data_IF_443034377215
#
_entry.id   IF_443034377215
#
_cell.length_a   1.000
_cell.length_b   1.000
_cell.length_c   1.000
_cell.angle_alpha   90.00
_cell.angle_beta   90.00
_cell.angle_gamma   90.00
#
_symmetry.space_group_name_H-M   'P 1'
#
loop_
_entity.id
_entity.type
_entity.pdbx_description
1 polymer ?
#
# COMPACT_ATOMS: atom_id res chain seq x y z
N UNK A 1 -28.35 20.84 -37.02
CA UNK A 1 -27.68 19.70 -37.30
C UNK A 1 -26.22 18.95 -36.44
N UNK A 2 -26.50 18.45 -35.88
CA UNK A 2 -25.37 17.58 -35.10
C UNK A 2 -23.86 18.04 -35.24
N UNK A 3 -23.19 18.23 -33.53
CA UNK A 3 -22.83 17.34 -32.59
C UNK A 3 -22.81 18.08 -30.93
N UNK A 4 -22.90 18.00 -30.16
CA UNK A 4 -23.06 16.56 -28.93
C UNK A 4 -21.31 16.17 -29.06
N UNK A 5 -21.36 16.60 -27.27
CA UNK A 5 -20.25 15.97 -26.53
C UNK A 5 -19.18 17.02 -26.04
N UNK A 6 -19.05 17.98 -25.18
CA UNK A 6 -17.97 18.01 -24.41
C UNK A 6 -17.98 17.40 -22.70
N UNK A 7 -17.28 16.20 -22.87
CA UNK A 7 -17.23 15.44 -21.64
C UNK A 7 -17.00 16.02 -20.30
N UNK A 8 -17.31 16.23 -19.86
CA UNK A 8 -17.49 16.51 -18.12
C UNK A 8 -16.14 15.14 -17.98
N UNK A 9 -15.33 15.21 -17.72
CA UNK A 9 -13.91 15.18 -16.66
C UNK A 9 -13.62 15.70 -15.83
N UNK A 10 -13.83 16.65 -15.16
CA UNK A 10 -13.18 16.90 -13.71
C UNK A 10 -13.52 16.06 -12.66
N UNK A 11 -12.52 15.40 -12.16
CA UNK A 11 -12.61 14.44 -10.92
C UNK A 11 -12.16 15.96 -9.56
N UNK A 12 -13.11 16.40 -9.14
CA UNK A 12 -13.04 17.39 -8.10
C UNK A 12 -14.09 17.58 -7.47
N UNK A 13 -13.89 17.17 -6.21
CA UNK A 13 -15.03 17.31 -5.30
C UNK A 13 -15.81 16.29 -4.86
N UNK A 14 -15.14 15.42 -4.24
CA UNK A 14 -16.03 14.24 -3.57
C UNK A 14 -16.37 15.00 -1.84
N UNK A 15 -17.61 15.53 -2.16
CA UNK A 15 -18.79 16.36 -1.29
C UNK A 15 -19.02 14.87 -0.05
N UNK A 16 -18.41 14.89 0.97
CA UNK A 16 -18.45 13.72 2.04
C UNK A 16 -19.92 13.83 2.99
N UNK A 17 -20.84 14.90 2.91
CA UNK A 17 -21.54 15.05 3.72
C UNK A 17 -23.20 14.70 3.68
N UNK A 18 -23.44 13.53 3.23
CA UNK A 18 -25.05 12.66 3.20
C UNK A 18 -24.51 10.96 3.39
N UNK A 19 -25.72 10.76 3.89
CA UNK A 19 -25.49 9.10 4.68
C UNK A 19 -25.43 8.73 3.31
N UNK A 20 -26.63 8.88 2.17
CA UNK A 20 -26.48 8.04 0.94
C UNK A 20 -24.84 8.06 0.15
N UNK A 21 -23.99 8.90 0.48
CA UNK A 21 -22.76 8.72 0.07
C UNK A 21 -21.77 7.92 0.72
N UNK A 22 -21.72 7.83 1.89
CA UNK A 22 -21.59 6.34 2.75
C UNK A 22 -21.45 5.18 2.90
N UNK A 23 -23.18 4.99 1.96
CA UNK A 23 -24.11 3.36 2.06
C UNK A 23 -23.00 3.23 0.62
N UNK A 24 -22.84 3.75 -0.38
CA UNK A 24 -22.47 3.76 -1.99
C UNK A 24 -20.92 3.27 -1.41
N UNK A 25 -20.30 4.28 -0.66
CA UNK A 25 -18.87 4.35 -0.38
C UNK A 25 -18.19 2.63 0.30
N UNK A 26 -19.21 2.54 1.34
CA UNK A 26 -19.15 0.57 1.76
C UNK A 26 -19.53 0.16 0.97
N UNK A 27 -20.43 -0.34 0.45
CA UNK A 27 -20.55 -1.24 -0.84
C UNK A 27 -19.80 -1.41 -1.73
N UNK A 28 -19.41 -0.25 -2.81
CA UNK A 28 -17.94 -0.25 -3.22
C UNK A 28 -17.31 -0.76 -2.47
N UNK A 29 -16.67 -0.50 -1.55
CA UNK A 29 -14.74 -0.94 -1.25
C UNK A 29 -15.35 -2.37 -0.49
N UNK A 30 -16.42 -2.91 0.21
CA UNK A 30 -16.44 -3.94 0.17
C UNK A 30 -16.75 -4.88 -1.10
N UNK A 31 -17.36 -4.53 -2.10
CA UNK A 31 -17.41 -5.28 -3.63
C UNK A 31 -16.24 -5.50 -4.15
N UNK A 32 -15.43 -4.60 -4.08
CA UNK A 32 -13.89 -4.85 -4.33
C UNK A 32 -13.01 -5.43 -3.86
N UNK A 33 -12.97 -5.93 -2.43
CA UNK A 33 -11.94 -6.26 -1.74
C UNK A 33 -13.08 -8.23 -2.14
N UNK A 34 -14.04 -8.32 -2.58
CA UNK A 34 -14.39 -9.39 -3.17
C UNK A 34 -14.13 -10.08 -4.15
N UNK A 35 -14.14 -8.89 -5.05
CA UNK A 35 -13.28 -8.87 -6.68
C UNK A 35 -11.85 -9.50 -6.94
N UNK A 36 -11.06 -8.87 -5.98
CA UNK A 36 -9.62 -9.27 -5.92
C UNK A 36 -9.86 -10.66 -5.40
N UNK A 37 -10.59 -11.03 -4.66
CA UNK A 37 -10.57 -12.62 -4.03
C UNK A 37 -11.39 -13.75 -5.23
N UNK A 38 -11.63 -13.26 -5.93
CA UNK A 38 -12.92 -14.00 -7.26
C UNK A 38 -12.23 -14.95 -7.81
N UNK A 39 -10.81 -14.45 -8.40
CA UNK A 39 -10.26 -15.48 -9.08
C UNK A 39 -9.39 -16.49 -8.21
N UNK A 40 -9.04 -16.67 -7.12
CA UNK A 40 -8.58 -17.38 -6.58
C UNK A 40 -8.95 -18.94 -6.04
N UNK A 41 -8.46 -20.31 -6.09
CA UNK A 41 -9.00 -21.21 -5.87
C UNK A 41 -9.35 -21.63 -4.35
N UNK A 42 -10.17 -22.44 -3.87
CA UNK A 42 -10.30 -22.29 -2.58
C UNK A 42 -8.92 -22.54 -1.93
N UNK A 43 -8.26 -23.36 -2.34
CA UNK A 43 -6.65 -23.80 -1.75
C UNK A 43 -5.63 -22.38 -1.03
N UNK A 44 -5.93 -21.25 -2.31
CA UNK A 44 -5.24 -20.12 -1.91
C UNK A 44 -5.62 -19.61 -1.01
N UNK A 45 -7.21 -19.29 -0.68
CA UNK A 45 -7.35 -19.19 0.87
C UNK A 45 -6.39 -19.13 1.77
N UNK A 46 -5.93 -20.01 2.14
CA UNK A 46 -5.79 -21.07 3.35
C UNK A 46 -3.40 -20.61 3.51
N UNK A 47 -3.17 -20.45 2.40
CA UNK A 47 -1.95 -20.52 2.79
C UNK A 47 -1.29 -18.49 3.13
N UNK A 48 0.01 -19.29 4.38
CA UNK A 48 0.15 -18.18 4.89
C UNK A 48 1.98 -19.04 4.70
N UNK A 49 2.35 -18.04 3.55
CA UNK A 49 3.82 -17.88 2.91
C UNK A 49 5.35 -18.11 3.56
N UNK A 50 4.94 -16.41 4.80
CA UNK A 50 5.64 -16.43 5.76
C UNK A 50 5.01 -15.53 6.85
N UNK A 51 5.58 -15.64 7.72
CA UNK A 51 4.61 -14.43 9.01
C UNK A 51 4.12 -13.59 8.45
N UNK A 52 4.55 -12.77 7.63
CA UNK A 52 4.14 -11.44 7.40
C UNK A 52 2.91 -11.60 6.39
N UNK A 53 2.99 -12.71 5.87
CA UNK A 53 1.77 -12.74 4.77
C UNK A 53 0.38 -13.13 5.46
N UNK A 54 -0.60 -12.70 5.56
CA UNK A 54 -1.52 -13.31 5.91
C UNK A 54 -2.82 -14.52 4.43
N UNK A 55 -3.27 -15.03 5.05
CA UNK A 55 -4.25 -16.34 3.81
C UNK A 55 -5.00 -14.96 3.78
N UNK A 56 -5.58 -15.08 2.22
CA UNK A 56 -7.03 -14.56 2.04
C UNK A 56 -7.98 -14.39 2.68
N UNK A 57 -8.58 -15.72 2.91
CA UNK A 57 -9.79 -15.61 4.01
C UNK A 57 -9.41 -14.88 5.18
N UNK A 58 -8.21 -14.39 5.94
CA UNK A 58 -8.37 -14.05 7.13
C UNK A 58 -8.01 -12.12 6.49
N UNK A 59 -8.41 -12.04 5.35
CA UNK A 59 -8.10 -10.71 5.38
C UNK A 59 -9.83 -10.24 5.08
N UNK A 60 -10.17 -10.98 4.02
CA UNK A 60 -11.61 -11.16 4.07
C UNK A 60 -12.58 -10.75 5.50
N UNK A 61 -12.29 -11.70 6.25
CA UNK A 61 -12.64 -12.18 7.75
C UNK A 61 -12.31 -11.00 8.91
N UNK A 62 -10.86 -10.92 8.51
CA UNK A 62 -10.59 -9.56 9.58
C UNK A 62 -11.05 -7.92 9.23
N UNK A 63 -11.10 -7.59 7.55
CA UNK A 63 -12.01 -6.15 7.54
C UNK A 63 -13.39 -6.46 8.01
N UNK A 64 -13.84 -7.20 8.04
CA UNK A 64 -15.29 -7.65 8.40
C UNK A 64 -15.06 -7.18 9.90
N UNK A 65 -14.42 -8.20 10.45
CA UNK A 65 -14.57 -7.93 12.47
C UNK A 65 -14.12 -6.97 12.93
N UNK A 66 -13.34 -6.18 12.16
CA UNK A 66 -13.62 -4.45 12.64
C UNK A 66 -14.95 -3.59 12.36
N UNK A 67 -15.69 -3.71 11.01
CA UNK A 67 -16.82 -3.39 11.60
C UNK A 67 -17.42 -3.56 12.11
N UNK A 68 -17.51 -5.25 12.72
CA UNK A 68 -18.63 -5.88 13.71
C UNK A 68 -17.98 -5.60 15.45
N UNK A 69 -16.38 -5.14 15.64
CA UNK A 69 -16.10 -5.01 16.81
C UNK A 69 -16.38 -3.38 17.15
N UNK A 70 -15.78 -2.63 16.30
CA UNK A 70 -15.81 -0.85 16.28
C UNK A 70 -16.74 -0.20 15.89
N UNK A 71 -18.17 -1.14 15.40
CA UNK A 71 -19.49 -0.17 14.96
C UNK A 71 -20.65 -0.86 15.27
N UNK A 72 -20.52 -2.18 15.03
CA UNK A 72 -21.97 -2.83 15.21
C UNK A 72 -21.67 -3.12 16.54
N UNK A 73 -21.16 -3.89 17.27
CA UNK A 73 -21.44 -3.88 18.42
C UNK A 73 -21.56 -3.01 19.71
N UNK A 74 -20.92 -1.72 19.31
CA UNK A 74 -21.38 -0.28 20.34
C UNK A 74 -22.64 0.74 19.97
N UNK A 75 -22.75 0.26 18.28
CA UNK A 75 -23.90 1.30 18.14
C UNK A 75 -24.89 0.57 17.10
N UNK A 76 -24.94 -0.80 17.22
CA UNK A 76 -26.14 -1.44 16.56
C UNK A 76 -26.89 -2.02 18.16
N UNK A 77 -28.08 -1.60 18.72
CA UNK A 77 -28.81 -2.18 20.03
C UNK A 77 -29.22 -3.79 19.68
N UNK A 78 -28.86 -4.62 20.42
CA UNK A 78 -29.10 -5.94 20.19
C UNK A 78 -28.53 -6.83 19.12
N UNK A 79 -27.83 -6.30 18.54
CA UNK A 79 -26.98 -6.85 17.51
C UNK A 79 -26.12 -8.11 17.87
N UNK A 80 -26.41 -9.42 17.24
CA UNK A 80 -25.82 -10.38 17.23
C UNK A 80 -24.68 -11.26 16.78
N UNK A 81 -23.54 -11.54 17.27
CA UNK A 81 -22.21 -11.44 16.99
C UNK A 81 -22.70 -13.04 15.96
N UNK A 82 -22.06 -13.39 15.11
CA UNK A 82 -22.25 -14.71 14.21
C UNK A 82 -21.70 -16.05 15.13
N UNK A 83 -20.79 -15.70 15.48
CA UNK A 83 -19.47 -16.36 16.00
C UNK A 83 -18.62 -16.53 17.02
N UNK A 84 -18.89 -16.13 18.56
CA UNK A 84 -18.08 -15.49 19.30
C UNK A 84 -16.34 -16.13 18.91
N UNK A 85 -15.83 -16.89 18.68
CA UNK A 85 -14.67 -17.13 18.74
C UNK A 85 -14.01 -16.49 17.81
N UNK A 86 -14.63 -15.72 16.33
CA UNK A 86 -14.04 -14.75 15.61
C UNK A 86 -13.84 -14.00 15.81
N UNK A 87 -14.09 -13.17 16.84
CA UNK A 87 -13.46 -12.26 17.75
C UNK A 87 -11.78 -12.40 18.23
N UNK A 88 -11.35 -13.41 18.66
CA UNK A 88 -10.15 -13.97 18.30
C UNK A 88 -9.23 -14.42 17.86
N UNK A 89 -10.04 -14.92 16.55
CA UNK A 89 -9.15 -15.46 15.49
C UNK A 89 -9.05 -14.10 14.45
N UNK A 90 -9.61 -13.24 14.29
CA UNK A 90 -9.54 -12.26 13.37
C UNK A 90 -9.57 -10.59 13.78
N UNK A 91 -9.47 -10.64 15.42
CA UNK A 91 -8.18 -9.34 16.33
C UNK A 91 -6.85 -9.13 15.20
N UNK A 92 -6.58 -8.18 15.03
CA UNK A 92 -5.22 -8.30 14.34
C UNK A 92 -3.91 -8.28 15.79
N UNK A 93 -4.27 -7.31 16.51
CA UNK A 93 -2.78 -6.83 17.22
C UNK A 93 -3.64 -6.07 18.22
N UNK A 94 -4.77 -5.66 18.23
CA UNK A 94 -5.64 -5.06 19.33
C UNK A 94 -6.28 -5.43 20.79
N UNK A 95 -4.78 -5.19 21.44
CA UNK A 95 -4.35 -5.81 22.78
C UNK A 95 -5.45 -5.19 23.78
N UNK A 96 -6.03 -4.16 23.60
CA UNK A 96 -6.84 -3.43 24.54
C UNK A 96 -7.93 -4.06 24.36
N UNK A 97 -8.37 -4.62 23.35
CA UNK A 97 -9.99 -5.04 22.70
C UNK A 97 -9.96 -6.75 23.13
N UNK A 98 -8.16 -7.49 23.46
CA UNK A 98 -8.66 -9.05 23.32
C UNK A 98 -7.35 -9.15 23.08
N UNK A 99 -7.16 -10.64 23.63
CA UNK A 99 -6.11 -11.21 22.86
C UNK A 99 -6.01 -11.76 21.44
N UNK A 100 -5.40 -11.21 20.43
CA UNK A 100 -5.31 -11.96 19.07
C UNK A 100 -5.27 -13.39 18.95
N UNK A 101 -5.05 -13.95 18.04
CA UNK A 101 -4.90 -15.26 17.43
C UNK A 101 -3.24 -15.05 17.07
N UNK A 102 -2.22 -15.79 17.14
CA UNK A 102 -0.89 -15.53 16.84
C UNK A 102 -0.93 -15.52 15.16
N UNK A 103 -0.37 -14.14 15.07
CA UNK A 103 -0.42 -13.61 13.61
C UNK A 103 0.50 -14.81 12.90
N UNK A 104 1.89 -15.37 12.95
CA UNK A 104 2.54 -16.90 12.14
C UNK A 104 1.80 -17.84 12.64
N UNK A 105 0.48 -17.89 12.92
CA UNK A 105 -0.19 -19.15 12.65
C UNK A 105 -1.32 -19.15 11.98
N UNK A 106 -1.96 -18.25 11.03
CA UNK A 106 -2.92 -18.19 10.39
C UNK A 106 -3.33 -18.83 9.76
N UNK A 107 -2.24 -19.33 8.66
CA UNK A 107 -1.92 -20.44 7.97
C UNK A 107 -2.36 -22.02 8.43
N UNK A 108 -2.46 -21.65 9.95
CA UNK A 108 -2.92 -23.52 10.12
C UNK A 108 -4.38 -23.31 10.74
N UNK A 109 -4.87 -22.58 10.18
CA UNK A 109 -6.95 -22.83 10.93
C UNK A 109 -7.34 -22.35 9.44
N UNK A 110 -7.74 -23.78 9.57
CA UNK A 110 -8.89 -24.36 8.09
C UNK A 110 -10.02 -24.10 8.68
N UNK A 111 -10.44 -23.74 9.67
CA UNK A 111 -11.93 -23.09 10.13
C UNK A 111 -12.24 -21.65 10.45
N UNK A 112 -12.76 -20.60 10.45
CA UNK A 112 -13.76 -21.27 9.33
C UNK A 112 -13.44 -21.39 7.91
N UNK A 113 -14.01 -22.20 7.27
CA UNK A 113 -13.93 -22.22 5.98
C UNK A 113 -14.57 -21.03 5.01
N UNK A 114 -13.62 -21.17 3.75
CA UNK A 114 -14.31 -19.70 2.88
C UNK A 114 -15.63 -19.30 2.61
N UNK A 115 -16.83 -20.64 2.38
CA UNK A 115 -17.93 -20.11 2.62
C UNK A 115 -18.17 -19.90 3.89
N UNK A 116 -18.27 -19.69 4.70
CA UNK A 116 -17.96 -19.19 6.32
C UNK A 116 -17.72 -18.13 6.22
N UNK A 117 -16.94 -17.56 6.22
CA UNK A 117 -16.17 -16.28 6.11
C UNK A 117 -17.23 -15.16 5.15
N UNK A 118 -17.08 -16.00 4.22
CA UNK A 118 -18.14 -15.19 3.12
C UNK A 118 -19.82 -14.82 3.68
N UNK A 119 -20.18 -15.78 4.39
CA UNK A 119 -21.18 -15.64 4.80
C UNK A 119 -21.60 -14.87 6.22
N UNK A 120 -20.28 -14.60 7.33
CA UNK A 120 -19.70 -13.45 7.74
C UNK A 120 -19.65 -11.95 7.40
N UNK A 121 -19.57 -12.23 6.03
CA UNK A 121 -19.34 -11.40 5.20
C UNK A 121 -20.44 -10.03 4.91
N UNK A 122 -21.56 -11.38 4.42
CA UNK A 122 -22.93 -11.03 4.44
C UNK A 122 -23.77 -10.57 5.68
N UNK A 123 -23.48 -11.43 7.06
CA UNK A 123 -24.00 -11.01 7.97
C UNK A 123 -23.59 -9.56 8.60
N UNK A 124 -22.36 -9.05 8.42
CA UNK A 124 -21.97 -7.84 9.13
C UNK A 124 -22.12 -6.53 8.35
N UNK A 125 -22.52 -6.96 6.77
CA UNK A 125 -22.56 -6.04 5.14
C UNK A 125 -24.52 -5.56 6.10
N UNK A 126 -25.06 -6.72 6.20
CA UNK A 126 -26.42 -6.51 6.04
C UNK A 126 -27.05 -5.34 7.41
N UNK A 127 -26.28 -6.03 8.64
CA UNK A 127 -26.15 -5.27 9.84
C UNK A 127 -25.74 -3.20 10.03
N UNK A 128 -24.54 -3.58 8.99
CA UNK A 128 -23.52 -2.02 8.28
C UNK A 128 -24.98 -1.64 7.56
N UNK A 129 -25.61 -2.12 6.41
CA UNK A 129 -26.39 -1.31 6.18
C UNK A 129 -27.60 -0.83 6.84
N UNK A 130 -28.13 -1.62 7.77
CA UNK A 130 -29.08 -1.19 8.91
C UNK A 130 -28.55 -0.24 9.61
N UNK A 131 -27.66 -0.42 10.13
CA UNK A 131 -27.45 1.05 10.68
C UNK A 131 -26.95 2.05 10.10
N UNK A 132 -27.02 1.91 8.98
CA UNK A 132 -26.55 3.57 8.34
C UNK A 132 -27.88 3.94 7.45
N UNK A 133 -28.85 2.78 7.13
CA UNK A 133 -29.88 3.71 6.54
C UNK A 133 -30.61 3.71 7.68
N UNK A 134 -30.43 3.78 9.35
CA UNK A 134 -31.02 4.41 10.62
C UNK A 134 -30.26 4.91 11.32
N UNK A 135 -29.25 5.56 10.75
CA UNK A 135 -28.56 6.69 12.13
C UNK A 135 -28.45 6.52 13.23
N UNK A 136 -28.84 6.57 14.06
CA UNK A 136 -28.69 7.24 15.72
C UNK A 136 -28.43 8.15 15.44
N UNK A 137 -29.29 9.27 16.10
CA UNK A 137 -28.78 10.75 16.17
C UNK A 137 -27.56 11.15 16.73
N UNK A 138 -27.92 10.67 18.29
CA UNK A 138 -26.98 11.05 19.30
C UNK A 138 -25.28 10.17 18.65
N UNK A 139 -25.16 8.98 17.59
CA UNK A 139 -23.60 8.78 17.53
C UNK A 139 -23.42 8.68 16.07
N UNK A 140 -24.56 9.69 15.21
CA UNK A 140 -24.18 9.89 13.95
C UNK A 140 -22.60 10.06 13.19
N UNK A 141 -21.93 11.10 14.01
CA UNK A 141 -20.84 11.79 13.68
C UNK A 141 -19.92 10.53 14.12
N UNK A 142 -20.09 9.83 15.12
CA UNK A 142 -19.17 8.80 15.68
C UNK A 142 -19.04 7.55 14.69
N UNK A 143 -20.28 7.10 14.05
CA UNK A 143 -20.79 5.92 13.21
C UNK A 143 -19.88 6.58 12.01
N UNK A 144 -19.79 7.39 11.29
CA UNK A 144 -19.77 7.75 10.06
C UNK A 144 -18.33 8.09 9.98
N UNK A 145 -17.56 8.55 11.32
CA UNK A 145 -16.18 8.69 11.46
C UNK A 145 -15.46 7.14 11.59
N UNK A 146 -15.78 6.16 12.44
CA UNK A 146 -15.70 4.91 12.36
C UNK A 146 -15.70 4.42 11.07
N UNK A 147 -17.00 4.03 10.51
CA UNK A 147 -16.82 3.71 9.17
C UNK A 147 -15.59 4.33 8.13
N UNK A 148 -15.50 5.57 8.02
CA UNK A 148 -14.17 5.92 7.11
C UNK A 148 -13.18 5.28 7.27
N UNK A 149 -12.91 5.53 8.78
CA UNK A 149 -11.83 4.86 9.12
C UNK A 149 -12.06 2.89 8.41
N UNK A 150 -12.83 2.91 8.92
CA UNK A 150 -12.86 1.01 8.96
C UNK A 150 -13.11 1.15 7.00
N UNK A 151 -13.82 1.96 6.12
CA UNK A 151 -13.25 1.77 4.74
C UNK A 151 -11.49 1.95 4.57
N UNK A 152 -11.34 2.57 4.96
CA UNK A 152 -9.55 3.15 4.37
C UNK A 152 -8.67 1.70 4.86
N UNK A 153 -9.11 1.20 6.01
CA UNK A 153 -8.70 0.01 7.11
C UNK A 153 -8.54 -1.04 5.73
N UNK A 154 -10.16 -1.08 5.33
CA UNK A 154 -10.20 -2.38 4.11
C UNK A 154 -9.51 -1.95 2.66
N UNK A 155 -9.07 -0.93 2.49
CA UNK A 155 -8.52 -0.75 1.08
C UNK A 155 -7.09 -0.75 1.62
N UNK A 156 -6.58 -0.72 2.78
CA UNK A 156 -5.32 -0.95 3.24
C UNK A 156 -5.02 -3.07 2.69
N UNK A 157 -6.14 -3.28 3.67
CA UNK A 157 -6.30 -4.78 3.70
C UNK A 157 -6.84 -5.65 1.95
N UNK A 158 -7.16 -4.44 1.14
CA UNK A 158 -7.14 -4.53 -0.57
C UNK A 158 -6.16 -4.84 -1.03
N UNK A 159 -5.10 -3.50 -0.67
CA UNK A 159 -3.35 -3.64 -1.32
C UNK A 159 -2.65 -4.85 -0.51
N UNK A 160 -2.75 -4.96 0.51
CA UNK A 160 -2.21 -6.48 1.29
C UNK A 160 -2.82 -7.59 0.78
N UNK A 161 -4.02 -7.74 0.22
CA UNK A 161 -4.37 -8.86 -0.47
C UNK A 161 -3.95 -9.28 -2.00
N UNK A 162 -3.20 -8.32 -2.18
CA UNK A 162 -2.53 -8.47 -4.01
C UNK A 162 -1.37 -8.89 -3.48
N UNK A 163 0.03 -7.77 -2.63
CA UNK A 163 0.68 -8.51 -2.18
C UNK A 163 0.96 -9.91 -1.66
N UNK A 164 -0.15 -10.05 -0.65
CA UNK A 164 0.38 -11.87 -0.50
C UNK A 164 -0.53 -12.33 -1.27
N UNK A 165 -1.68 -12.42 -2.03
CA UNK A 165 -1.82 -13.56 -2.74
C UNK A 165 -0.46 -13.55 -3.97
N UNK A 166 -0.07 -12.68 -4.44
CA UNK A 166 1.28 -12.61 -5.04
C UNK A 166 2.21 -13.72 -4.90
N UNK A 167 2.13 -13.49 -3.10
CA UNK A 167 3.56 -14.05 -2.40
C UNK A 167 3.44 -15.39 -2.79
N UNK A 168 1.75 -15.96 -1.91
CA UNK A 168 1.40 -17.04 -2.13
C UNK A 168 1.29 -17.89 -3.25
N UNK A 169 1.47 -17.50 -4.77
CA UNK A 169 1.64 -18.18 -6.21
C UNK A 169 2.95 -17.93 -6.49
N UNK A 170 3.61 -17.11 -5.82
CA UNK A 170 5.08 -17.08 -6.18
C UNK A 170 5.68 -18.42 -5.57
N UNK A 171 5.31 -18.72 -4.41
CA UNK A 171 5.89 -20.29 -4.13
C UNK A 171 5.52 -21.16 -4.83
N UNK A 172 4.72 -21.56 -5.91
CA UNK A 172 4.35 -22.91 -6.61
C UNK A 172 5.31 -22.92 -7.48
N UNK A 173 6.38 -23.63 -8.10
CA UNK A 173 6.86 -23.71 -9.16
C UNK A 173 6.44 -23.89 -10.39
N UNK A 174 4.60 -23.93 -10.21
CA UNK A 174 3.60 -24.41 -11.63
C UNK A 174 3.89 -22.49 -12.30
N UNK A 175 4.23 -21.44 -11.43
CA UNK A 175 3.84 -20.64 -11.84
C UNK A 175 2.52 -20.26 -11.95
N UNK A 176 1.57 -20.48 -10.97
CA UNK A 176 0.15 -20.24 -11.34
C UNK A 176 -0.30 -18.73 -11.32
N UNK A 177 -1.23 -18.12 -12.31
CA UNK A 177 -1.53 -17.15 -13.26
C UNK A 177 -2.60 -16.57 -11.84
N UNK A 178 -2.64 -15.64 -11.23
CA UNK A 178 -3.93 -14.91 -10.72
C UNK A 178 -4.50 -14.46 -12.13
N UNK A 179 -4.59 -13.71 -12.41
CA UNK A 179 -5.73 -13.51 -13.88
C UNK A 179 -5.13 -13.26 -15.28
N UNK A 180 -5.65 -13.97 -15.87
CA UNK A 180 -4.94 -13.74 -17.63
C UNK A 180 -5.35 -12.69 -18.33
N UNK A 181 -6.57 -11.73 -17.70
CA UNK A 181 -6.55 -10.69 -18.22
C UNK A 181 -6.45 -9.21 -18.03
N UNK A 182 -5.47 -9.06 -17.35
CA UNK A 182 -4.47 -8.03 -17.08
C UNK A 182 -4.10 -7.11 -17.69
N UNK A 183 -4.62 -5.93 -18.18
CA UNK A 183 -4.22 -4.77 -18.82
C UNK A 183 -3.17 -4.89 -18.75
N UNK A 184 -2.41 -5.19 -20.30
CA UNK A 184 -0.85 -5.20 -20.58
C UNK A 184 -0.48 -3.73 -20.52
N UNK A 185 0.87 -3.81 -19.91
CA UNK A 185 2.03 -2.66 -19.75
C UNK A 185 2.01 -1.99 -21.40
N UNK A 186 1.85 -1.37 -21.89
CA UNK A 186 2.27 -0.39 -22.87
C UNK A 186 3.89 -0.35 -22.91
N UNK A 187 4.62 -1.02 -24.01
CA UNK A 187 5.98 -0.93 -24.02
C UNK A 187 6.16 0.81 -24.85
N UNK A 188 6.89 1.65 -24.59
CA UNK A 188 7.32 2.55 -24.00
C UNK A 188 9.12 2.84 -23.70
N UNK A 189 9.79 3.84 -24.75
CA UNK A 189 11.26 4.04 -24.43
C UNK A 189 10.94 4.96 -22.85
N UNK A 190 11.68 5.05 -21.75
CA UNK A 190 11.32 5.62 -20.55
C UNK A 190 12.28 6.81 -21.04
N UNK A 191 11.37 7.82 -20.33
CA UNK A 191 12.25 9.42 -20.43
C UNK A 191 13.33 9.10 -19.87
N UNK A 192 14.43 9.64 -19.99
CA UNK A 192 16.01 9.99 -19.76
C UNK A 192 15.64 10.58 -18.20
N UNK A 193 16.07 10.38 -17.10
CA UNK A 193 16.65 10.68 -15.81
C UNK A 193 16.65 11.82 -15.67
N UNK A 194 15.74 13.04 -15.66
CA UNK A 194 16.17 14.44 -15.62
C UNK A 194 16.01 14.65 -14.15
N UNK A 195 16.35 15.83 -13.44
CA UNK A 195 16.07 16.21 -11.73
C UNK A 195 15.74 17.75 -11.89
N UNK A 196 14.88 17.46 -11.00
CA UNK A 196 13.88 18.99 -10.30
C UNK A 196 14.64 19.69 -8.78
N UNK A 197 15.30 20.72 -9.09
CA UNK A 197 15.37 21.55 -8.28
C UNK A 197 14.33 22.05 -7.22
N UNK A 198 14.54 22.03 -6.04
CA UNK A 198 14.02 22.55 -4.81
C UNK A 198 14.52 23.59 -3.90
N UNK A 199 14.28 24.66 -3.84
CA UNK A 199 15.40 25.77 -2.74
C UNK A 199 15.14 24.91 -1.24
N UNK A 200 15.66 25.32 -0.87
CA UNK A 200 16.14 25.32 1.01
C UNK A 200 15.00 26.05 1.38
N UNK A 201 14.30 26.05 2.59
CA UNK A 201 13.37 26.50 3.57
C UNK A 201 12.51 26.02 4.51
N UNK A 202 11.75 26.80 5.02
CA UNK A 202 10.88 25.88 6.19
C UNK A 202 9.39 26.04 5.08
N UNK A 203 9.11 24.47 5.26
CA UNK A 203 8.16 23.46 4.83
C UNK A 203 7.10 23.16 5.61
N UNK A 204 5.86 23.25 5.04
CA UNK A 204 4.61 22.89 6.28
C UNK A 204 4.43 21.27 6.01
N UNK A 205 4.44 20.11 6.08
CA UNK A 205 4.21 19.05 6.21
C UNK A 205 3.29 18.00 6.87
N UNK A 206 2.62 17.50 6.18
CA UNK A 206 1.23 16.57 7.40
C UNK A 206 0.07 17.40 7.02
N UNK A 207 -0.90 16.33 7.48
CA UNK A 207 -2.61 16.52 7.20
C UNK A 207 -3.22 17.68 7.88
N UNK A 208 -3.61 18.29 6.92
CA UNK A 208 -4.58 19.95 7.32
C UNK A 208 -5.98 19.85 6.46
N UNK A 209 -6.50 19.50 6.43
CA UNK A 209 -8.02 19.30 5.25
C UNK A 209 -8.64 19.28 6.16
N UNK A 210 -9.60 18.67 5.75
CA UNK A 210 -11.55 18.52 6.59
C UNK A 210 -11.63 17.08 6.27
N UNK A 211 -11.03 16.59 5.09
CA UNK A 211 -10.64 14.96 4.30
C UNK A 211 -10.46 14.04 5.49
N UNK A 212 -10.52 12.72 5.23
CA UNK A 212 -9.78 11.89 5.91
C UNK A 212 -8.29 11.85 5.98
N UNK A 213 -7.68 11.25 7.25
CA UNK A 213 -6.31 11.07 7.01
C UNK A 213 -6.17 10.02 8.35
N UNK A 214 -4.77 9.70 8.02
CA UNK A 214 -4.94 8.56 9.44
C UNK A 214 -4.19 9.29 10.24
N UNK A 215 -4.08 8.97 11.61
CA UNK A 215 -3.95 9.34 12.82
C UNK A 215 -2.26 10.20 12.54
N UNK A 216 -1.59 9.42 12.46
CA UNK A 216 0.45 9.32 12.23
C UNK A 216 0.40 10.49 10.63
N UNK A 217 -0.47 11.01 10.10
CA UNK A 217 -0.68 12.12 9.01
C UNK A 217 -0.29 13.23 9.52
N UNK A 218 -1.11 13.38 10.92
CA UNK A 218 -1.40 14.53 11.91
C UNK A 218 -0.45 14.83 13.20
N UNK A 219 -0.28 15.88 13.72
CA UNK A 219 -0.50 17.29 13.20
C UNK A 219 0.52 17.99 11.82
N UNK A 220 -0.24 18.56 11.38
CA UNK A 220 0.49 19.74 10.20
C UNK A 220 1.39 20.40 10.95
N UNK A 221 2.51 20.22 10.54
CA UNK A 221 3.98 21.39 11.04
C UNK A 221 4.71 21.63 10.47
N UNK A 222 5.77 22.48 11.52
CA UNK A 222 7.14 23.53 9.83
C UNK A 222 7.63 22.35 10.30
N UNK A 223 9.41 22.42 9.05
CA UNK A 223 10.06 21.61 9.19
C UNK A 223 10.99 22.38 7.90
N UNK A 224 12.30 22.16 8.47
CA UNK A 224 12.89 22.73 7.51
C UNK A 224 14.01 21.90 6.44
N UNK A 225 13.75 21.75 5.43
CA UNK A 225 14.47 21.03 4.23
C UNK A 225 15.47 22.00 4.02
N UNK A 226 16.48 21.55 3.37
CA UNK A 226 17.21 22.09 2.38
C UNK A 226 16.96 21.92 1.00
N UNK A 227 17.89 22.81 0.35
CA UNK A 227 18.00 22.83 -0.87
C UNK A 227 18.28 21.28 -1.41
N UNK A 228 17.62 20.84 -2.61
CA UNK A 228 17.71 19.24 -2.88
C UNK A 228 17.62 18.95 -4.02
N UNK A 229 17.44 18.17 -5.23
CA UNK A 229 17.08 17.65 -6.79
C UNK A 229 16.76 16.27 -6.53
N UNK A 230 15.32 16.34 -6.80
CA UNK A 230 14.53 15.09 -6.79
C UNK A 230 14.45 14.97 -8.06
N UNK A 231 14.89 13.39 -8.15
CA UNK A 231 14.78 12.60 -9.84
C UNK A 231 13.56 12.89 -10.20
N UNK A 232 12.86 12.85 -11.82
CA UNK A 232 11.96 13.20 -12.30
C UNK A 232 11.10 12.18 -12.63
N UNK A 233 11.54 10.77 -12.34
CA UNK A 233 11.01 9.23 -12.48
C UNK A 233 11.29 8.46 -11.36
N UNK A 234 10.77 7.14 -11.67
CA UNK A 234 11.40 6.37 -10.70
C UNK A 234 12.63 5.85 -11.39
N UNK A 235 13.30 4.30 -10.44
CA UNK A 235 14.36 4.05 -11.44
C UNK A 235 14.14 2.69 -11.87
N UNK A 236 14.23 2.24 -12.97
CA UNK A 236 13.45 1.05 -13.89
C UNK A 236 14.35 0.05 -13.63
N UNK A 237 13.98 -1.32 -13.88
CA UNK A 237 14.27 -2.38 -14.04
C UNK A 237 15.35 -2.32 -14.95
N UNK A 238 15.85 -1.80 -15.81
CA UNK A 238 17.13 -1.74 -16.94
C UNK A 238 18.25 -1.10 -16.03
N UNK A 239 17.76 -0.24 -15.44
CA UNK A 239 18.72 0.38 -14.40
C UNK A 239 19.46 -0.05 -13.12
N UNK A 240 18.55 -0.22 -12.53
CA UNK A 240 18.10 -1.75 -11.41
C UNK A 240 19.46 -2.75 -12.23
N UNK A 241 19.17 -3.27 -13.19
CA UNK A 241 20.17 -4.61 -14.16
C UNK A 241 21.98 -4.12 -13.39
N UNK A 242 21.96 -2.86 -13.96
CA UNK A 242 23.24 -2.33 -14.27
C UNK A 242 23.87 -2.42 -13.04
N UNK A 243 23.42 -2.15 -11.83
CA UNK A 243 23.60 -2.69 -10.42
C UNK A 243 23.80 -3.54 -10.19
N UNK A 244 23.02 -4.60 -10.91
CA UNK A 244 23.42 -5.85 -10.09
C UNK A 244 24.94 -6.56 -11.10
N UNK A 245 25.13 -5.98 -12.63
CA UNK A 245 25.73 -6.34 -13.58
C UNK A 245 27.49 -5.62 -13.28
N UNK A 246 26.80 -4.81 -12.46
CA UNK A 246 28.49 -3.96 -11.11
C UNK A 246 28.51 -4.53 -10.14
N UNK A 247 28.36 -5.40 -9.82
CA UNK A 247 28.49 -6.64 -8.69
C UNK A 247 27.92 -5.40 -7.33
N UNK A 248 26.24 -5.04 -7.72
CA UNK A 248 26.04 -3.95 -6.47
C UNK A 248 25.73 -5.01 -5.14
N UNK A 249 25.44 -6.36 -5.30
CA UNK A 249 25.16 -7.24 -3.86
C UNK A 249 26.07 -7.92 -3.47
N UNK A 250 27.29 -8.03 -3.96
CA UNK A 250 28.83 -8.39 -3.35
C UNK A 250 29.63 -7.11 -2.84
N UNK A 251 29.16 -5.72 -2.65
CA UNK A 251 30.07 -4.71 -2.87
C UNK A 251 29.68 -3.58 -0.92
N UNK A 252 30.34 -4.21 -0.20
CA UNK A 252 30.06 -4.42 0.74
C UNK A 252 30.20 -2.47 1.16
N UNK A 253 31.15 -1.94 0.43
CA UNK A 253 31.47 -0.20 0.66
C UNK A 253 29.85 0.56 0.20
N UNK A 254 29.03 -0.51 -0.61
CA UNK A 254 27.29 0.05 -0.58
C UNK A 254 26.29 0.12 -0.04
N UNK A 255 26.05 -0.41 0.92
CA UNK A 255 25.61 -0.84 1.93
C UNK A 255 25.23 -0.76 3.46
N UNK A 256 24.39 -0.59 4.05
CA UNK A 256 24.29 -0.21 5.59
C UNK A 256 24.72 -2.03 6.09
N UNK A 257 25.34 -1.56 6.98
CA UNK A 257 25.81 -2.61 7.73
C UNK A 257 25.04 -3.73 8.22
N UNK A 258 23.64 -3.38 8.29
CA UNK A 258 22.40 -4.25 9.08
C UNK A 258 22.10 -5.04 7.32
N UNK A 259 21.94 -4.23 6.46
CA UNK A 259 21.49 -4.66 4.75
C UNK A 259 22.32 -5.80 4.51
N UNK A 260 23.88 -5.07 4.74
CA UNK A 260 24.54 -6.35 4.30
C UNK A 260 24.88 -7.04 5.09
N UNK A 261 24.52 -7.74 6.14
CA UNK A 261 23.95 -8.47 6.74
C UNK A 261 23.24 -9.54 6.54
N UNK A 262 22.26 -8.77 6.11
CA UNK A 262 20.75 -9.30 5.94
C UNK A 262 21.13 -9.75 4.14
N UNK A 263 21.60 -8.91 3.27
CA UNK A 263 21.89 -10.26 2.02
C UNK A 263 22.92 -11.20 2.38
N UNK A 264 23.30 -10.87 3.06
CA UNK A 264 24.47 -12.56 3.44
C UNK A 264 23.72 -13.77 3.68
N UNK A 265 23.03 -13.02 4.82
CA UNK A 265 22.30 -14.08 5.80
C UNK A 265 20.85 -14.98 4.65
N UNK A 266 20.80 -14.25 3.75
CA UNK A 266 19.50 -14.53 2.96
C UNK A 266 20.02 -14.86 1.79
N UNK A 267 20.79 -14.54 1.20
CA UNK A 267 21.63 -14.66 -0.44
C UNK A 267 20.73 -13.88 -1.24
N UNK A 268 20.28 -12.91 -1.13
CA UNK A 268 20.13 -11.72 -1.99
C UNK A 268 21.03 -11.65 -3.24
N UNK A 269 20.24 -11.49 -4.51
CA UNK A 269 21.29 -11.27 -5.64
C UNK A 269 20.40 -10.47 -6.66
N UNK A 270 19.24 -10.49 -6.39
CA UNK A 270 18.00 -9.63 -7.59
C UNK A 270 16.83 -9.39 -6.90
N UNK A 271 16.30 -8.03 -6.91
CA UNK A 271 14.75 -7.83 -6.52
C UNK A 271 13.68 -9.50 -6.28
N UNK A 272 13.03 -9.39 -5.15
CA UNK A 272 12.34 -10.16 -4.98
C UNK A 272 11.51 -10.72 -6.11
N UNK A 273 11.08 -11.85 -6.19
CA UNK A 273 10.40 -12.97 -7.47
C UNK A 273 11.44 -13.10 -8.55
N UNK A 274 12.58 -11.88 -8.86
CA UNK A 274 13.44 -12.21 -9.92
C UNK A 274 14.11 -13.74 -10.39
N UNK A 275 14.08 -14.54 -11.12
CA UNK A 275 14.49 -15.63 -11.65
C UNK A 275 15.90 -15.46 -12.85
N UNK A 276 16.78 -16.14 -13.39
CA UNK A 276 17.76 -15.88 -13.95
C UNK A 276 17.72 -17.46 -14.58
N UNK A 277 17.09 -17.27 -15.66
CA UNK A 277 17.15 -18.29 -16.54
C UNK A 277 17.65 -18.01 -17.71
N UNK A 278 19.01 -18.63 -18.24
CA UNK A 278 20.42 -18.61 -19.17
C UNK A 278 20.42 -17.37 -19.11
N UNK A 279 20.91 -16.73 -18.14
CA UNK A 279 21.48 -15.55 -18.96
C UNK A 279 20.18 -14.29 -18.41
N UNK A 280 18.96 -14.90 -18.62
CA UNK A 280 17.72 -13.58 -18.85
C UNK A 280 16.98 -13.69 -17.15
N UNK A 281 16.73 -12.62 -17.32
CA UNK A 281 15.76 -12.15 -15.84
C UNK A 281 14.16 -12.09 -16.26
N UNK A 282 13.31 -13.32 -15.35
CA UNK A 282 11.83 -13.09 -15.34
C UNK A 282 11.75 -12.63 -14.02
N UNK A 283 10.86 -12.37 -13.93
CA UNK A 283 9.88 -11.90 -12.62
C UNK A 283 8.40 -12.31 -12.40
N UNK A 284 8.09 -13.18 -11.27
CA UNK A 284 7.14 -13.50 -11.05
C UNK A 284 5.67 -12.26 -10.88
N UNK A 285 4.57 -11.96 -11.69
CA UNK A 285 3.80 -11.36 -11.58
C UNK A 285 2.45 -11.74 -11.13
N UNK A 286 1.36 -11.01 -10.78
CA UNK A 286 0.21 -11.74 -10.91
C UNK A 286 -0.52 -11.87 -12.25
N UNK A 287 0.32 -11.38 -13.40
CA UNK A 287 -0.09 -11.89 -14.33
C UNK A 287 0.90 -13.02 -14.74
N UNK A 288 0.95 -13.74 -14.17
CA UNK A 288 2.58 -15.27 -14.21
C UNK A 288 4.07 -14.52 -14.13
N UNK A 289 4.72 -15.63 -14.53
CA UNK A 289 6.11 -15.62 -14.71
C UNK A 289 6.34 -14.62 -15.75
N UNK A 290 6.99 -13.91 -16.36
CA UNK A 290 7.19 -13.12 -17.86
C UNK A 290 8.77 -12.53 -17.30
N UNK A 291 9.29 -11.98 -18.87
CA UNK A 291 10.21 -11.82 -19.13
C UNK A 291 10.59 -10.11 -17.72
N UNK A 292 11.65 -9.45 -17.07
CA UNK A 292 11.48 -8.26 -16.63
C UNK A 292 11.27 -7.17 -17.82
N UNK A 293 9.96 -6.43 -17.79
CA UNK A 293 10.10 -4.89 -18.63
C UNK A 293 11.41 -4.16 -17.96
N UNK A 294 12.54 -3.98 -18.80
CA UNK A 294 13.69 -3.20 -18.27
C UNK A 294 13.02 -1.47 -18.47
N UNK A 295 12.18 -0.74 -18.68
CA UNK A 295 11.42 -0.05 -18.70
C UNK A 295 10.57 0.57 -17.73
N UNK A 296 10.06 -0.81 -17.29
CA UNK A 296 8.85 -0.66 -15.55
C UNK A 296 10.05 -0.23 -14.47
N UNK A 297 9.69 0.76 -13.70
CA UNK A 297 9.97 1.02 -11.99
C UNK A 297 10.15 -0.23 -11.65
N UNK A 298 11.44 -0.43 -10.86
CA UNK A 298 12.14 -1.72 -10.22
C UNK A 298 11.03 -1.88 -8.75
N UNK A 299 10.93 -3.22 -8.50
CA UNK A 299 9.89 -3.13 -7.53
C UNK A 299 10.16 -4.44 -6.43
N UNK A 300 9.42 -4.71 -5.66
CA UNK A 300 10.18 -5.54 -4.63
C UNK A 300 11.27 -5.38 -3.69
N UNK A 301 11.66 -4.47 -3.63
CA UNK A 301 12.86 -3.98 -2.74
C UNK A 301 12.86 -3.58 -1.54
N UNK A 302 13.22 -4.03 -0.76
CA UNK A 302 14.08 -3.56 0.70
C UNK A 302 14.43 -2.27 0.58
N UNK A 303 14.26 -2.09 1.75
CA UNK A 303 14.71 -0.36 2.04
C UNK A 303 16.25 -0.41 1.92
N UNK A 304 17.36 -1.52 2.00
CA UNK A 304 18.46 -1.78 2.36
C UNK A 304 19.14 -1.75 0.64
N UNK A 305 18.08 -2.44 -0.52
CA UNK A 305 18.62 -2.16 -1.43
C UNK A 305 18.36 -0.97 -2.52
N UNK A 306 17.01 -0.37 -1.59
CA UNK A 306 16.95 0.77 -2.70
C UNK A 306 18.23 1.82 -1.98
N UNK A 307 18.21 2.21 -0.51
CA UNK A 307 19.60 2.47 -0.07
C UNK A 307 21.05 2.57 -0.74
N UNK A 308 20.98 0.98 -1.08
CA UNK A 308 22.40 0.38 -1.66
C UNK A 308 22.37 0.88 -3.07
N UNK A 309 21.49 1.11 -3.98
CA UNK A 309 21.37 0.88 -5.50
C UNK A 309 21.47 2.91 -5.39
N UNK A 310 20.90 4.01 -4.52
CA UNK A 310 20.85 4.91 -4.68
C UNK A 310 22.41 5.66 -3.95
N UNK A 311 23.18 5.28 -3.37
CA UNK A 311 24.49 4.78 -3.03
C UNK A 311 26.02 4.67 -3.94
N UNK A 312 25.03 3.47 -4.88
CA UNK A 312 26.14 3.32 -6.40
C UNK A 312 25.50 4.43 -7.21
N UNK A 313 24.59 5.03 -7.48
CA UNK A 313 24.20 6.20 -8.59
C UNK A 313 24.51 7.47 -8.26
N UNK A 314 25.49 7.72 -6.86
CA UNK A 314 25.95 8.53 -6.25
C UNK A 314 25.08 9.67 -5.66
N UNK A 315 23.90 9.38 -5.25
CA UNK A 315 22.41 9.49 -5.28
C UNK A 315 22.13 8.95 -3.25
N UNK A 316 20.94 9.76 -2.83
CA UNK A 316 20.65 9.49 -2.01
C UNK A 316 19.23 9.17 -1.74
N UNK A 317 18.58 8.18 -1.29
CA UNK A 317 16.55 8.73 -0.88
C UNK A 317 16.76 9.93 -0.48
N UNK A 318 14.89 10.43 -1.18
CA UNK A 318 14.83 11.69 -0.26
C UNK A 318 14.07 11.22 0.81
N UNK A 319 14.04 12.26 1.81
CA UNK A 319 13.45 12.52 3.37
C UNK A 319 12.15 12.26 2.94
N UNK A 320 10.78 11.51 3.94
CA UNK A 320 9.45 11.99 3.56
C UNK A 320 8.98 13.14 3.68
N UNK A 321 9.97 14.49 4.05
CA UNK A 321 9.34 15.80 3.69
C UNK A 321 9.78 16.04 2.61
N UNK A 322 11.07 16.08 2.35
CA UNK A 322 11.51 16.39 0.73
C UNK A 322 10.48 15.79 -0.49
N UNK A 323 10.09 14.31 -0.47
CA UNK A 323 8.90 13.97 -1.06
C UNK A 323 7.77 14.50 -0.98
N UNK A 324 7.27 14.75 0.15
CA UNK A 324 5.64 15.78 0.12
C UNK A 324 6.13 17.10 -0.01
N UNK A 325 7.04 17.74 0.25
CA UNK A 325 7.46 19.07 -0.64
C UNK A 325 7.30 19.30 -2.35
N UNK A 326 7.65 17.65 -2.85
CA UNK A 326 7.52 17.73 -4.30
C UNK A 326 6.29 17.50 -5.14
N UNK A 327 5.93 16.12 -4.16
CA UNK A 327 4.11 16.30 -4.62
C UNK A 327 3.33 17.27 -4.07
N UNK A 328 3.38 18.72 -3.11
CA UNK A 328 3.00 19.41 -3.20
C UNK A 328 2.34 20.55 -3.96
N UNK A 329 0.65 20.06 -4.19
CA UNK A 329 0.02 20.77 -5.58
C UNK A 329 -0.06 19.68 -6.68
N UNK A 330 0.63 18.86 -6.86
CA UNK A 330 0.82 17.90 -7.74
C UNK A 330 -1.06 17.22 -8.02
N UNK A 331 -1.58 16.67 -9.03
CA UNK A 331 -2.14 16.03 -8.96
C UNK A 331 -1.72 14.24 -8.44
N UNK A 332 -3.04 13.82 -8.07
CA UNK A 332 -2.74 12.61 -7.45
C UNK A 332 -2.88 11.62 -8.37
N UNK A 333 -2.38 11.79 -9.71
CA UNK A 333 -2.86 10.33 -10.84
C UNK A 333 -2.02 10.00 -11.37
N UNK A 334 -1.84 8.49 -11.67
CA UNK A 334 -0.80 7.54 -10.98
C UNK A 334 -1.56 6.09 -11.94
N UNK A 335 -0.54 5.24 -11.71
CA UNK A 335 -1.06 3.86 -12.46
C UNK A 335 -1.24 3.32 -10.85
N UNK A 336 -2.42 3.02 -10.49
CA UNK A 336 -3.65 2.56 -9.14
C UNK A 336 -3.86 1.33 -9.85
N UNK A 337 -4.67 0.32 -8.76
CA UNK A 337 -5.57 -0.53 -8.99
C UNK A 337 -6.71 -0.40 -9.85
N UNK A 338 -7.01 0.92 -10.25
CA UNK A 338 -8.12 1.09 -11.22
C UNK A 338 -7.82 0.92 -12.72
N UNK A 339 -6.15 1.08 -12.71
CA UNK A 339 -6.09 1.14 -14.05
C UNK A 339 -5.71 -0.27 -14.62
N UNK A 340 -5.87 -1.28 -13.26
CA UNK A 340 -6.18 -2.65 -13.98
C UNK A 340 -4.71 -3.76 -14.41
N UNK A 341 -3.32 -2.95 -14.17
CA UNK A 341 -2.08 -3.22 -14.95
C UNK A 341 -1.63 -4.12 -13.61
N UNK A 342 -2.08 -4.10 -12.27
CA UNK A 342 -1.45 -4.61 -11.15
C UNK A 342 -0.54 -5.30 -11.23
N UNK A 343 0.74 -4.61 -11.85
CA UNK A 343 2.30 -3.93 -12.15
C UNK A 343 2.79 -2.48 -12.78
N UNK A 344 4.09 -2.14 -12.50
CA UNK A 344 4.53 -1.40 -12.37
C UNK A 344 4.61 -1.36 -13.41
N UNK A 345 4.74 0.28 -14.30
CA UNK A 345 4.27 0.27 -15.96
C UNK A 345 5.63 1.64 -16.19
N UNK A 346 6.09 1.43 -17.43
CA UNK A 346 7.11 2.75 -17.84
C UNK A 346 6.25 3.92 -17.91
N UNK A 347 7.05 5.08 -17.25
CA UNK A 347 6.57 6.19 -17.48
C UNK A 347 6.62 6.97 -19.12
N UNK A 348 5.04 7.28 -19.04
CA UNK A 348 4.63 7.66 -20.58
C UNK A 348 4.48 9.09 -20.80
N UNK A 349 3.99 9.86 -19.88
CA UNK A 349 3.92 11.26 -19.93
C UNK A 349 5.47 12.21 -18.96
N UNK A 350 6.04 12.78 -19.23
CA UNK A 350 6.95 14.03 -19.26
C UNK A 350 6.19 15.41 -19.07
N UNK A 351 5.79 15.81 -17.70
CA UNK A 351 5.99 17.05 -17.64
C UNK A 351 7.12 17.84 -17.13
N UNK A 352 7.55 19.00 -18.22
CA UNK A 352 8.94 19.45 -18.47
C UNK A 352 8.95 19.84 -16.87
N UNK A 353 8.39 20.50 -15.77
CA UNK A 353 8.49 21.07 -14.60
C UNK A 353 7.71 20.20 -13.30
N UNK A 354 7.49 19.23 -13.76
CA UNK A 354 7.39 18.30 -12.69
C UNK A 354 7.93 17.01 -12.72
N UNK A 355 8.08 16.25 -11.68
CA UNK A 355 8.27 14.83 -11.30
C UNK A 355 7.26 13.93 -12.19
N UNK A 356 7.70 12.73 -12.77
CA UNK A 356 6.08 11.70 -13.23
C UNK A 356 6.13 10.65 -12.20
N UNK A 357 5.47 9.86 -12.04
CA UNK A 357 5.02 8.53 -11.61
C UNK A 357 5.63 9.12 -10.14
N UNK A 358 5.29 10.18 -9.31
CA UNK A 358 5.11 10.70 -8.18
C UNK A 358 4.24 10.01 -6.91
N UNK A 359 2.68 9.16 -7.80
CA UNK A 359 1.50 8.56 -7.23
C UNK A 359 1.66 7.09 -8.35
N UNK A 360 1.61 6.21 -7.69
CA UNK A 360 1.13 4.91 -8.25
C UNK A 360 2.72 4.25 -8.54
N UNK A 361 2.31 3.14 -9.48
CA UNK A 361 3.58 2.46 -9.63
C UNK A 361 3.88 1.79 -8.54
N UNK A 362 4.49 1.93 -7.32
CA UNK A 362 5.51 1.72 -6.20
C UNK A 362 5.50 2.93 -5.40
N UNK A 363 5.02 2.20 -4.40
CA UNK A 363 5.62 2.80 -2.97
C UNK A 363 7.52 3.47 -2.93
N UNK A 364 7.74 4.33 -2.92
CA UNK A 364 9.03 4.86 -2.96
C UNK A 364 9.59 4.88 -1.37
N UNK A 365 10.55 4.14 -1.28
CA UNK A 365 11.32 4.45 0.26
C UNK A 365 12.02 5.42 0.20
N UNK A 366 11.73 6.49 1.51
CA UNK A 366 12.55 7.21 2.12
C UNK A 366 13.73 6.91 2.70
N UNK A 367 14.49 8.40 2.61
CA UNK A 367 15.54 8.11 4.01
C UNK A 367 15.22 8.58 5.48
N UNK A 368 13.59 8.55 5.33
CA UNK A 368 12.76 8.68 6.97
C UNK A 368 12.50 7.51 7.62
N UNK A 369 12.73 7.67 8.60
CA UNK A 369 12.34 6.30 9.49
C UNK A 369 10.72 6.98 10.45
N UNK A 370 9.88 5.89 10.23
CA UNK A 370 8.37 6.17 10.59
C UNK A 370 8.22 6.61 12.16
N UNK A 371 8.31 8.12 12.60
CA UNK A 371 8.31 8.64 13.93
C UNK A 371 6.99 9.04 13.67
N UNK A 372 6.35 9.41 15.15
CA UNK A 372 5.85 10.72 15.23
C UNK A 372 5.94 11.85 14.85
N UNK A 373 5.08 12.44 14.24
CA UNK A 373 5.22 13.74 13.84
C UNK A 373 4.82 14.75 15.12
N UNK A 374 5.43 15.91 15.32
CA UNK A 374 5.36 16.93 16.26
C UNK A 374 4.62 17.10 16.97
N UNK A 375 3.92 16.70 18.03
CA UNK A 375 2.37 16.79 18.66
C UNK A 375 1.42 16.23 18.32
N UNK A 376 1.98 14.66 17.55
CA UNK A 376 0.91 13.48 17.28
C UNK A 376 0.31 12.98 18.33
N UNK A 377 -1.47 12.89 18.62
CA UNK A 377 -1.53 11.89 19.76
C UNK A 377 -2.27 10.88 18.88
N UNK A 378 -2.28 9.25 19.37
CA UNK A 378 -2.83 8.16 18.94
C UNK A 378 -4.46 8.84 19.34
N UNK A 379 -5.14 7.88 18.45
CA UNK A 379 -6.55 8.13 18.60
C UNK A 379 -7.59 7.27 19.89
N UNK A 380 -8.29 7.89 20.42
CA UNK A 380 -8.86 7.20 21.87
C UNK A 380 -9.74 5.68 21.84
N UNK A 381 -8.92 4.79 22.97
CA UNK A 381 -9.77 3.86 23.36
C UNK A 381 -8.80 2.57 22.67
N UNK A 382 -9.19 1.64 22.15
CA UNK A 382 -8.86 0.34 21.40
C UNK A 382 -8.27 0.82 20.07
N UNK A 383 -8.95 2.10 19.63
CA UNK A 383 -8.55 2.26 18.11
C UNK A 383 -6.83 2.88 17.95
N UNK A 384 -6.57 3.35 18.89
CA UNK A 384 -5.33 4.31 19.79
C UNK A 384 -4.33 3.08 18.83
N UNK A 385 -4.03 2.46 19.29
CA UNK A 385 -3.03 1.29 18.39
C UNK A 385 -3.12 0.89 17.43
N UNK A 386 -3.78 1.93 16.52
CA UNK A 386 -3.91 1.42 14.80
C UNK A 386 -2.31 1.86 14.70
N UNK A 387 -2.06 3.40 14.65
CA UNK A 387 -0.73 3.53 14.00
C UNK A 387 0.71 3.82 15.25
N UNK A 388 0.30 4.35 16.31
CA UNK A 388 1.36 4.98 16.80
C UNK A 388 2.33 3.96 17.37
N UNK A 389 2.31 2.85 17.57
CA UNK A 389 2.48 1.43 18.85
C UNK A 389 3.64 1.30 17.71
N UNK A 390 3.25 1.15 15.98
CA UNK A 390 4.34 0.71 15.20
C UNK A 390 5.58 2.10 14.70
N UNK A 391 5.63 3.15 15.55
CA UNK A 391 6.28 4.18 15.27
C UNK A 391 7.94 4.01 15.68
N UNK A 392 8.43 2.80 15.55
CA UNK A 392 9.95 2.04 15.93
C UNK A 392 10.44 1.18 15.00
N UNK A 393 11.91 1.36 14.26
CA UNK A 393 12.56 -0.02 13.55
C UNK A 393 12.02 0.28 11.78
N UNK A 394 11.20 1.09 12.00
CA UNK A 394 10.34 1.02 10.66
C UNK A 394 10.45 2.31 9.77
N UNK A 395 10.57 2.08 7.91
CA UNK A 395 10.89 3.22 7.30
C UNK A 395 9.50 3.79 6.58
N UNK A 396 9.41 4.50 5.91
CA UNK A 396 8.55 5.77 5.60
C UNK A 396 8.45 5.31 4.39
N UNK A 397 7.71 4.76 3.50
CA UNK A 397 7.49 5.07 1.82
C UNK A 397 5.93 5.91 1.46
N UNK A 398 6.89 6.29 0.13
CA UNK A 398 5.75 7.49 0.01
C UNK A 398 5.45 6.86 -1.32
N UNK A 399 3.58 7.47 -2.23
CA UNK A 399 3.57 7.61 -3.63
C UNK A 399 1.65 6.44 -3.19
N UNK A 400 2.13 5.61 -3.04
CA UNK A 400 1.25 4.45 -3.11
C UNK A 400 1.50 3.49 -4.53
N UNK A 401 1.02 2.74 -4.59
CA UNK A 401 1.54 1.20 -5.92
C UNK A 401 0.64 0.89 -6.83
N UNK A 402 1.07 0.53 -7.38
CA UNK A 402 -0.10 0.03 -8.54
C UNK A 402 -1.31 -1.26 -7.88
N UNK A 403 -1.28 -1.50 -6.76
CA UNK A 403 -2.46 -2.30 -6.06
C UNK A 403 -3.20 -1.11 -4.58
N UNK A 404 -2.63 -0.19 -5.14
CA UNK A 404 -3.06 0.87 -3.83
C UNK A 404 -4.77 1.39 -4.56
N UNK A 405 -6.05 1.66 -3.87
CA UNK A 405 -6.72 2.11 -4.52
C UNK A 405 -7.11 3.91 -4.52
N UNK A 406 -7.14 4.32 -6.13
CA UNK A 406 -6.61 5.74 -6.21
C UNK A 406 -7.21 6.91 -5.03
N UNK A 407 -8.75 6.40 -4.18
CA UNK A 407 -9.02 7.31 -3.39
C UNK A 407 -8.65 7.33 -2.05
N UNK A 408 -7.80 5.73 -2.34
CA UNK A 408 -7.15 5.77 -0.63
C UNK A 408 -5.48 6.96 -0.37
N UNK A 409 -4.80 7.22 -1.64
CA UNK A 409 -3.82 7.96 -1.65
C UNK A 409 -4.10 9.73 -1.18
N UNK A 410 -3.06 9.83 -0.59
CA UNK A 410 -2.86 11.71 0.03
C UNK A 410 -1.28 11.62 -0.44
N UNK A 411 -1.18 12.90 -0.47
CA UNK A 411 0.06 13.23 -0.72
C UNK A 411 0.96 13.15 0.66
N UNK A 412 0.09 13.12 1.85
CA UNK A 412 0.65 12.88 3.20
C UNK A 412 0.45 11.74 3.77
N UNK A 413 0.11 10.32 2.87
CA UNK A 413 -0.61 9.67 2.97
C UNK A 413 1.17 9.12 3.78
N UNK A 414 1.69 8.31 4.93
CA UNK A 414 3.09 7.81 5.38
C UNK A 414 2.51 5.84 5.77
N UNK A 415 2.99 5.14 4.43
CA UNK A 415 3.35 3.98 4.38
C UNK A 415 4.25 3.46 5.37
N UNK A 416 4.75 2.61 5.92
CA UNK A 416 5.45 2.08 6.89
C UNK A 416 5.78 0.55 6.93
N UNK A 417 6.79 0.35 6.71
CA UNK A 417 7.79 -1.49 6.76
C UNK A 417 9.05 -1.30 7.56
N UNK A 418 9.51 -2.26 7.67
CA UNK A 418 10.51 -2.77 8.56
C UNK A 418 11.77 -2.66 6.97
N UNK A 419 12.72 -2.53 7.48
CA UNK A 419 13.88 -2.27 6.15
C UNK A 419 14.36 -3.54 5.71
N UNK A 420 13.73 -4.52 5.62
CA UNK A 420 14.39 -5.77 5.34
C UNK A 420 13.22 -6.37 4.60
N UNK A 421 11.81 -6.09 4.56
CA UNK A 421 11.09 -6.11 3.83
C UNK A 421 10.81 -5.81 2.74
N UNK A 422 10.17 -7.10 1.71
CA UNK A 422 10.43 -6.94 0.02
C UNK A 422 9.00 -7.38 -0.76
N UNK A 423 8.05 -7.96 0.15
CA UNK A 423 7.01 -8.53 -0.95
C UNK A 423 6.22 -7.29 -1.35
N UNK A 424 6.03 -6.40 -0.70
CA UNK A 424 5.01 -5.01 -0.69
C UNK A 424 5.65 -4.13 -2.10
N UNK A 425 4.46 -3.53 -3.16
CA UNK A 425 5.29 -3.13 -4.13
C UNK A 425 5.97 -1.89 -3.70
N UNK A 426 7.10 -2.12 -3.50
CA UNK A 426 8.32 -1.07 -2.99
C UNK A 426 9.09 -0.70 -3.92
N UNK A 427 9.93 0.82 -4.53
CA UNK A 427 11.00 0.74 -5.57
C UNK A 427 11.65 1.98 -5.13
N UNK A 428 12.13 2.37 -5.80
CA UNK A 428 12.92 4.25 -5.13
C UNK A 428 13.15 4.90 -6.30
N UNK A 429 13.02 6.07 -5.77
CA UNK A 429 13.32 7.43 -6.64
C UNK A 429 14.24 8.19 -5.67
N UNK A 430 15.19 8.60 -6.90
CA UNK A 430 16.50 9.23 -6.30
C UNK A 430 16.21 10.59 -5.81
N UNK A 431 16.89 11.44 -4.47
CA UNK A 431 17.09 12.57 -4.26
C UNK A 431 18.68 12.45 -4.52
N UNK A 432 19.69 14.39 -4.73
CA UNK A 432 20.41 14.34 -4.29
C UNK A 432 20.81 16.15 -3.70
N UNK A 433 21.60 16.26 -2.84
CA UNK A 433 22.18 17.99 -2.72
C UNK A 433 22.46 18.26 -3.92
N UNK A 434 22.64 19.45 -4.12
CA UNK A 434 22.71 20.64 -5.12
C UNK A 434 24.63 20.94 -4.98
#
# INVERSE_FOLDING_TARGET
MSHLAREMNTVDAFALDTPGCLIERFKRVRSATEKLCAPLQTEDYLIQSMPDVSPPKWHLAHVTWFFEAFILKPFLPGYKTLDPAYDYLFNSYYETHGTPFPRAKRGLISRPTVAEVYGFRQWVDQAMLELLNHLPEQHAEEIARRTELGLHHEQQHQELLLMDIKHILAQNPLHPVYRHDLKPATHADPTPLTWHSYPAGVRHIGHSGDGFAFDCETPRHRVFVDEFQLASRLVTNGEYMAFIEDQGYSRSDLWLSDGFSQVRQAGWQAPLYWENVDGRWYAMGLGGLQPVDEQAPVCHLSFYEADAYASWAGARLPTEAEWEVAAAGLSRTGNFVEQDHLSPVACRTHTPDQPCQLFGDVWEWTGSAYRPYPGFKPLDGSLGEYNGKFMSGQMVLRGGCCATPADHIRATYRNFFYPAMRWQFAGLRLAKEI
#
